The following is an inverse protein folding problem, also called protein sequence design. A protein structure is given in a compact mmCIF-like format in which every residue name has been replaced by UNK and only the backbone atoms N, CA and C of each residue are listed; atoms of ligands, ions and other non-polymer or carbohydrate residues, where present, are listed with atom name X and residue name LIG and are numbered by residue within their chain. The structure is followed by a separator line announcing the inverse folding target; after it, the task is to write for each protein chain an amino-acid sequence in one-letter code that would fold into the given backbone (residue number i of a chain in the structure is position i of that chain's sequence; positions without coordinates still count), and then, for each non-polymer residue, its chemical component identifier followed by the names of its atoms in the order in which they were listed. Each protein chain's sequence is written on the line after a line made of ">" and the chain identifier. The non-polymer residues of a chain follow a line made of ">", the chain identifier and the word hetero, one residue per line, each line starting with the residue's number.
data_IF_513330925523
#
_entry.id   IF_513330925523
#
_cell.length_a   1.000
_cell.length_b   1.000
_cell.length_c   1.000
_cell.angle_alpha   90.00
_cell.angle_beta   90.00
_cell.angle_gamma   90.00
#
_symmetry.space_group_name_H-M   'P 1'
#
loop_
_entity.id
_entity.type
_entity.pdbx_description
1 polymer ?
#
# COMPACT_ATOMS: atom_id res chain seq x y z
N UNK A 1 -40.82 -15.76 -0.92
CA UNK A 1 -39.98 -14.92 0.45
C UNK A 1 -38.61 -15.86 0.35
N UNK A 2 -37.67 -14.94 -0.13
CA UNK A 2 -36.56 -15.35 -0.09
C UNK A 2 -36.09 -16.31 1.11
N UNK A 3 -35.20 -17.15 1.23
CA UNK A 3 -34.83 -18.25 2.28
C UNK A 3 -33.55 -16.65 2.92
N UNK A 4 -33.49 -16.81 4.10
CA UNK A 4 -32.80 -16.01 4.90
C UNK A 4 -31.35 -16.45 4.65
N UNK A 5 -31.26 -18.23 4.48
CA UNK A 5 -29.53 -18.29 4.01
C UNK A 5 -29.32 -18.14 2.62
N UNK A 6 -30.09 -17.95 1.74
CA UNK A 6 -29.64 -17.58 0.62
C UNK A 6 -29.06 -15.93 0.14
N UNK A 7 -30.03 -15.52 1.21
CA UNK A 7 -29.56 -13.93 1.09
C UNK A 7 -28.26 -13.76 1.89
N UNK A 8 -28.23 -14.31 3.26
CA UNK A 8 -26.76 -14.35 3.44
C UNK A 8 -25.66 -15.06 2.46
N UNK A 9 -25.68 -16.12 1.94
CA UNK A 9 -25.25 -16.63 0.85
C UNK A 9 -24.44 -15.64 -0.41
N UNK A 10 -26.06 -15.08 -0.54
CA UNK A 10 -25.27 -14.29 -1.66
C UNK A 10 -24.37 -12.10 -0.88
N UNK A 11 -25.07 -12.34 0.44
CA UNK A 11 -24.24 -10.84 0.78
C UNK A 11 -22.88 -11.38 0.86
N UNK A 12 -22.42 -12.84 1.58
CA UNK A 12 -21.04 -13.27 1.59
C UNK A 12 -20.31 -13.55 0.13
N UNK A 13 -21.27 -13.99 -0.67
CA UNK A 13 -20.49 -14.20 -1.73
C UNK A 13 -19.93 -12.02 -2.27
N UNK A 14 -20.84 -11.59 -2.28
CA UNK A 14 -20.40 -10.02 -2.79
C UNK A 14 -19.64 -9.28 -2.05
N UNK A 15 -19.44 -9.36 -0.64
CA UNK A 15 -18.53 -9.29 0.45
C UNK A 15 -17.02 -9.90 0.18
N UNK A 16 -16.90 -11.37 -0.29
CA UNK A 16 -15.76 -11.83 -0.36
C UNK A 16 -14.96 -10.91 -1.71
N UNK A 17 -15.77 -10.84 -2.78
CA UNK A 17 -15.87 -10.60 -3.99
C UNK A 17 -14.90 -8.63 -4.53
N UNK A 18 -15.57 -8.27 -2.70
CA UNK A 18 -15.07 -6.93 -2.84
C UNK A 18 -13.72 -6.94 -1.81
N UNK A 19 -13.80 -7.85 -0.83
CA UNK A 19 -12.48 -7.87 -0.45
C UNK A 19 -11.08 -8.88 -1.03
N UNK A 20 -11.57 -9.46 -2.26
CA UNK A 20 -10.69 -9.85 -3.12
C UNK A 20 -9.87 -8.46 -4.15
N UNK A 21 -11.33 -7.93 -4.53
CA UNK A 21 -10.66 -6.81 -5.80
C UNK A 21 -9.73 -5.64 -4.30
N UNK A 22 -9.88 -5.66 -2.82
CA UNK A 22 -9.50 -4.75 -2.72
C UNK A 22 -7.96 -5.27 -1.92
N UNK A 23 -8.02 -6.47 -2.24
CA UNK A 23 -6.42 -6.82 -1.68
C UNK A 23 -5.50 -6.59 -3.02
N UNK A 24 -6.43 -7.15 -4.24
CA UNK A 24 -5.77 -6.84 -5.71
C UNK A 24 -5.70 -4.86 -5.56
N UNK A 25 -6.27 -4.45 -5.52
CA UNK A 25 -5.52 -2.90 -5.45
C UNK A 25 -4.69 -2.68 -4.65
N UNK A 26 -4.81 -3.30 -3.50
CA UNK A 26 -3.78 -2.80 -2.31
C UNK A 26 -2.37 -3.61 -2.32
N UNK A 27 -2.28 -4.96 -3.53
CA UNK A 27 -1.27 -5.54 -3.92
C UNK A 27 -0.68 -4.58 -5.16
N UNK A 28 -1.37 -3.57 -6.02
CA UNK A 28 -0.82 -2.82 -7.17
C UNK A 28 -0.51 -1.52 -6.29
N UNK A 29 -0.78 -0.94 -5.37
CA UNK A 29 -0.71 0.50 -5.16
C UNK A 29 0.73 -0.09 -4.05
N UNK A 30 0.85 -1.67 -3.90
CA UNK A 30 2.20 -1.76 -3.05
C UNK A 30 3.78 -2.31 -3.97
N UNK A 31 3.42 -2.46 -4.84
CA UNK A 31 4.24 -2.54 -5.98
C UNK A 31 4.59 -1.49 -6.82
N UNK A 32 3.47 -0.77 -6.75
CA UNK A 32 3.94 0.91 -7.34
C UNK A 32 4.54 1.69 -6.80
N UNK A 33 4.52 1.58 -5.02
CA UNK A 33 5.22 1.84 -3.77
C UNK A 33 6.88 1.56 -3.81
N UNK A 34 7.17 0.39 -4.46
CA UNK A 34 8.40 -0.38 -4.24
C UNK A 34 9.05 0.47 -5.58
N UNK A 35 8.48 0.39 -6.92
CA UNK A 35 8.87 0.58 -8.07
C UNK A 35 9.22 2.50 -8.08
N UNK A 36 8.17 3.24 -7.15
CA UNK A 36 8.90 4.45 -6.95
C UNK A 36 10.05 4.78 -6.29
N UNK A 37 9.60 3.71 -4.92
CA UNK A 37 11.52 3.80 -4.35
C UNK A 37 12.12 3.59 -4.69
N UNK A 38 12.31 2.21 -6.08
CA UNK A 38 13.47 2.23 -6.81
C UNK A 38 14.08 3.04 -7.87
N UNK A 39 12.87 3.79 -8.57
CA UNK A 39 13.41 5.55 -8.98
C UNK A 39 14.05 6.34 -8.54
N UNK A 40 14.30 6.42 -7.27
CA UNK A 40 14.95 7.62 -5.91
C UNK A 40 14.25 8.33 -5.77
N UNK A 41 12.38 7.80 -5.83
CA UNK A 41 11.44 8.75 -4.83
C UNK A 41 11.31 8.66 -3.32
N UNK A 42 12.04 9.58 -2.92
CA UNK A 42 11.60 9.64 -1.41
C UNK A 42 10.68 8.92 -0.44
N UNK A 43 10.97 7.92 0.85
CA UNK A 43 10.30 7.59 1.38
C UNK A 43 9.06 8.48 2.00
N UNK A 44 9.15 10.07 2.09
CA UNK A 44 8.16 10.93 2.54
C UNK A 44 7.36 11.31 1.67
N UNK A 45 7.56 11.31 0.02
CA UNK A 45 6.99 11.70 -0.74
C UNK A 45 6.29 10.62 -1.11
N UNK A 46 6.59 9.40 -1.33
CA UNK A 46 5.56 8.13 -1.47
C UNK A 46 4.74 7.91 -0.35
N UNK A 47 4.78 8.21 0.79
CA UNK A 47 4.12 8.73 2.30
C UNK A 47 2.52 9.57 1.89
N UNK A 48 3.43 10.64 0.92
CA UNK A 48 2.31 11.96 1.14
C UNK A 48 1.48 11.11 -0.30
N UNK A 49 1.65 10.27 -1.27
CA UNK A 49 1.33 9.96 -2.60
C UNK A 49 0.74 8.50 -1.88
N UNK A 50 0.21 7.70 -1.12
CA UNK A 50 0.00 6.28 -1.06
C UNK A 50 -0.58 6.46 0.23
N UNK A 51 -2.12 5.82 0.30
CA UNK A 51 -2.52 5.21 1.78
C UNK A 51 -1.73 5.10 2.83
N UNK A 52 -0.59 4.79 2.61
CA UNK A 52 0.87 4.07 3.83
C UNK A 52 1.09 4.90 4.37
N UNK A 53 1.51 4.55 5.60
CA UNK A 53 2.59 5.10 6.54
C UNK A 53 3.79 5.37 6.26
N UNK A 54 5.06 5.80 6.42
CA UNK A 54 5.78 5.92 6.32
C UNK A 54 6.72 4.82 7.05
N UNK A 55 6.60 4.44 8.07
CA UNK A 55 7.06 3.19 8.73
C UNK A 55 6.40 2.00 7.82
N UNK A 56 5.38 1.49 7.51
CA UNK A 56 5.26 0.62 6.12
C UNK A 56 5.93 0.88 5.33
N UNK A 57 5.97 2.03 4.63
CA UNK A 57 6.89 2.22 3.06
C UNK A 57 8.08 1.86 3.69
N UNK A 58 8.96 2.45 4.81
CA UNK A 58 10.53 1.68 5.09
C UNK A 58 10.56 0.34 5.53
N UNK A 59 9.60 -0.49 6.05
CA UNK A 59 9.30 -1.93 5.77
C UNK A 59 9.29 -2.44 4.33
N UNK A 60 8.05 -1.85 3.80
CA UNK A 60 8.92 -2.36 2.00
C UNK A 60 10.02 -2.26 1.47
N UNK A 61 11.05 -1.26 1.88
CA UNK A 61 11.90 -0.86 1.19
C UNK A 61 13.00 -1.96 1.50
N UNK A 62 13.12 -1.59 2.63
CA UNK A 62 14.25 -2.97 2.92
C UNK A 62 13.45 -4.42 3.14
N UNK A 63 11.99 -4.69 3.04
CA UNK A 63 11.81 -6.24 2.16
C UNK A 63 12.15 -6.50 1.19
N UNK A 64 12.34 -5.48 0.01
CA UNK A 64 12.31 -5.69 -1.08
C UNK A 64 14.00 -4.94 -1.65
N UNK A 65 14.89 -4.84 -0.81
CA UNK A 65 16.33 -4.23 -0.75
C UNK A 65 16.69 -3.27 -1.85
N UNK A 66 15.67 -2.38 -1.73
CA UNK A 66 15.27 -1.18 -2.22
C UNK A 66 16.76 -0.45 -1.19
N UNK A 67 17.60 0.45 -1.65
CA UNK A 67 18.60 1.37 -0.95
C UNK A 67 18.32 2.06 -0.29
N UNK A 68 18.48 2.49 1.18
CA UNK A 68 17.88 3.95 1.54
C UNK A 68 18.33 5.19 0.78
N UNK A 69 17.25 6.13 0.52
CA UNK A 69 17.61 7.30 -0.01
C UNK A 69 18.96 8.10 0.98
N UNK A 70 19.79 8.79 0.29
CA UNK A 70 20.88 9.24 0.99
C UNK A 70 19.96 10.37 2.20
N UNK A 71 20.19 10.48 3.24
CA UNK A 71 19.93 11.65 4.18
C UNK A 71 19.77 12.66 3.69
N UNK A 72 18.05 13.24 3.18
CA UNK A 72 18.18 14.56 2.43
C UNK A 72 19.22 15.43 3.30
N UNK A 73 19.24 17.03 2.83
CA UNK A 73 20.47 17.81 2.53
C UNK A 73 20.18 18.45 4.63
N UNK A 74 20.68 18.10 5.09
CA UNK A 74 20.94 18.41 6.52
C UNK A 74 20.62 20.13 6.45
N UNK A 75 18.89 20.71 6.73
CA UNK A 75 18.73 22.11 7.21
C UNK A 75 20.01 22.91 7.60
N UNK A 76 21.12 23.60 7.15
CA UNK A 76 22.03 24.18 8.10
C UNK A 76 21.28 25.15 8.88
N UNK A 77 21.74 24.74 9.92
CA UNK A 77 20.85 25.65 11.34
C UNK A 77 21.48 27.30 11.18
N UNK A 78 20.28 27.95 10.95
CA UNK A 78 20.18 28.94 10.64
C UNK A 78 20.26 29.93 11.71
#
# INVERSE_FOLDING_TARGET
>A
MTDPRDELSAATKRYRRTEAAHEAAREAVVAAVVAALRQGVGPTEVERLSPFSGAYIRKLARQNDVPAAPPGPKRAAR
#
